data_IF_108242301335
#
_entry.id   IF_108242301335
#
_cell.length_a   1.000
_cell.length_b   1.000
_cell.length_c   1.000
_cell.angle_alpha   90.00
_cell.angle_beta   90.00
_cell.angle_gamma   90.00
#
_symmetry.space_group_name_H-M   'P 1'
#
loop_
_entity.id
_entity.type
_entity.pdbx_description
1 polymer ?
#
# COMPACT_ATOMS: atom_id res chain seq x y z
N UNK A 1 5.22 -0.54 -24.50
CA UNK A 1 4.04 -0.77 -23.37
C UNK A 1 4.21 0.63 -22.71
N UNK A 2 3.51 1.43 -22.78
CA UNK A 2 3.14 2.90 -21.66
C UNK A 2 3.43 2.28 -20.30
N UNK A 3 4.36 2.63 -19.33
CA UNK A 3 4.56 2.57 -17.78
C UNK A 3 3.46 3.40 -17.35
N UNK A 4 2.23 2.86 -16.80
CA UNK A 4 1.60 3.54 -15.92
C UNK A 4 1.70 4.21 -14.70
N UNK A 5 1.79 5.04 -14.19
CA UNK A 5 2.38 5.67 -12.33
C UNK A 5 0.97 5.77 -11.67
N UNK A 6 0.86 4.77 -10.68
CA UNK A 6 -0.31 4.70 -9.70
C UNK A 6 0.12 5.56 -8.23
N UNK A 7 -0.55 6.35 -7.85
CA UNK A 7 -0.14 6.30 -6.57
C UNK A 7 -0.68 6.26 -5.10
N UNK A 8 0.05 5.71 -4.35
CA UNK A 8 -0.51 4.73 -3.35
C UNK A 8 -0.30 5.71 -1.94
N UNK A 9 -1.23 5.56 -1.49
CA UNK A 9 -1.00 6.01 0.09
C UNK A 9 -0.47 5.10 0.94
N UNK A 10 0.41 4.81 1.69
CA UNK A 10 0.47 4.23 3.33
C UNK A 10 0.85 4.90 4.39
N UNK A 11 0.21 4.64 5.20
CA UNK A 11 0.19 5.12 7.00
C UNK A 11 0.83 3.98 7.79
N UNK A 12 1.24 4.33 9.08
CA UNK A 12 0.96 3.36 9.84
C UNK A 12 0.55 3.77 10.95
N UNK A 13 -0.34 2.46 11.17
CA UNK A 13 -1.80 2.21 11.83
C UNK A 13 -1.19 1.91 13.36
N UNK A 14 -1.47 2.34 13.92
CA UNK A 14 -0.34 2.40 15.78
C UNK A 14 -1.39 0.94 16.44
N UNK A 15 -3.05 0.81 16.14
CA UNK A 15 -3.76 0.78 17.10
C UNK A 15 -3.56 -0.87 16.23
N UNK A 16 -3.14 -1.29 15.13
CA UNK A 16 -3.14 -2.24 14.58
C UNK A 16 -1.72 -2.61 14.10
N UNK A 17 -0.68 -1.83 14.65
CA UNK A 17 0.49 -2.07 14.36
C UNK A 17 1.23 -2.70 12.72
N UNK A 18 0.64 -1.81 12.24
CA UNK A 18 0.75 -1.91 11.07
C UNK A 18 0.85 -1.01 9.83
N UNK A 19 1.73 -1.30 8.47
CA UNK A 19 1.85 -0.28 7.78
C UNK A 19 -0.15 -0.59 6.78
N UNK A 20 -0.47 0.55 6.07
CA UNK A 20 -1.67 0.14 5.62
C UNK A 20 -1.72 0.75 4.38
N UNK A 21 -2.00 0.30 2.70
CA UNK A 21 -2.26 1.09 1.75
C UNK A 21 -3.02 1.21 0.92
N UNK A 22 -3.50 2.53 0.47
CA UNK A 22 -4.97 2.90 -0.13
C UNK A 22 -4.64 3.68 -1.56
N UNK A 23 -5.09 3.19 -2.82
CA UNK A 23 -5.28 4.19 -3.84
C UNK A 23 -6.34 4.35 -4.13
N UNK A 24 -6.63 5.47 -5.02
CA UNK A 24 -7.83 6.16 -5.51
C UNK A 24 -7.74 5.87 -7.29
N UNK A 25 -6.47 5.59 -7.62
CA UNK A 25 -6.05 5.28 -8.74
C UNK A 25 -6.62 3.52 -9.01
N UNK A 26 -6.09 3.11 -7.94
CA UNK A 26 -6.61 1.32 -8.07
C UNK A 26 -7.56 1.17 -7.03
N UNK A 27 -9.40 0.96 -7.78
CA UNK A 27 -10.28 0.45 -7.54
C UNK A 27 -9.91 -1.07 -6.49
N UNK A 28 -10.12 -0.60 -4.56
CA UNK A 28 -10.04 -1.74 -4.45
C UNK A 28 -8.67 -2.55 -3.78
N UNK A 29 -7.77 -1.16 -3.88
CA UNK A 29 -6.49 -1.15 -3.37
C UNK A 29 -6.63 -1.30 -1.79
N UNK A 30 -6.53 -2.36 -0.88
CA UNK A 30 -6.60 -2.27 0.11
C UNK A 30 -5.90 -3.38 1.21
N UNK A 31 -4.56 -3.23 1.36
CA UNK A 31 -3.69 -4.23 2.19
C UNK A 31 -2.89 -3.69 3.06
N UNK A 32 -2.38 -4.64 4.05
CA UNK A 32 -1.47 -3.94 5.44
C UNK A 32 -0.22 -5.22 5.56
N UNK A 33 0.55 -4.54 6.50
CA UNK A 33 1.34 -5.27 6.80
C UNK A 33 2.64 -5.03 7.68
N UNK A 34 3.00 -5.50 8.53
CA UNK A 34 3.66 -5.52 10.07
C UNK A 34 5.06 -4.71 9.36
N UNK A 35 5.57 -4.60 8.53
CA UNK A 35 6.58 -3.61 7.89
C UNK A 35 6.25 -2.83 6.61
N UNK A 36 7.39 -1.91 6.66
CA UNK A 36 7.21 -0.99 5.17
C UNK A 36 7.43 -1.88 4.14
N UNK A 37 8.87 -2.48 4.81
CA UNK A 37 8.63 -3.49 3.16
C UNK A 37 8.55 -4.51 3.13
N UNK A 38 7.93 -5.31 4.02
CA UNK A 38 6.57 -6.06 3.54
C UNK A 38 5.39 -5.81 2.54
N UNK A 39 5.18 -4.22 3.30
CA UNK A 39 4.34 -3.61 2.60
C UNK A 39 4.97 -3.63 1.36
N UNK A 40 5.32 -3.27 0.77
CA UNK A 40 5.89 -2.82 -0.74
C UNK A 40 6.32 -4.22 -1.34
N UNK A 41 6.64 -5.26 -0.75
CA UNK A 41 6.89 -6.32 -1.33
C UNK A 41 5.24 -7.22 -2.05
N UNK A 42 4.03 -6.53 -1.14
CA UNK A 42 2.51 -7.10 -1.30
C UNK A 42 1.95 -6.31 -2.57
N UNK A 43 2.68 -4.97 -3.03
CA UNK A 43 2.42 -3.78 -4.09
C UNK A 43 3.36 -4.22 -5.10
N UNK A 44 3.99 -5.25 -5.62
CA UNK A 44 4.57 -5.16 -6.86
C UNK A 44 3.61 -6.34 -7.51
#
# INVERSE_FOLDING_TARGET
>A
MSAQIFQINAFWDADAAAWVATSEDIPGLATEAESFDALQQKLR
#
